data_IF_696913629239
#
_entry.id   IF_696913629239
#
_cell.length_a   1.000
_cell.length_b   1.000
_cell.length_c   1.000
_cell.angle_alpha   90.00
_cell.angle_beta   90.00
_cell.angle_gamma   90.00
#
_symmetry.space_group_name_H-M   'P 1'
#
loop_
_entity.id
_entity.type
_entity.pdbx_description
1 polymer ?
#
# COMPACT_ATOMS: atom_id res chain seq x y z
N UNK A 1 12.48 27.01 -41.44
CA UNK A 1 12.37 25.47 -41.01
C UNK A 1 12.88 24.72 -39.65
N UNK A 2 13.10 25.60 -38.91
CA UNK A 2 13.33 24.52 -37.32
C UNK A 2 12.30 24.50 -36.68
N UNK A 3 11.39 25.72 -36.70
CA UNK A 3 10.16 25.89 -35.49
C UNK A 3 9.02 24.57 -36.09
N UNK A 4 8.95 24.37 -37.76
CA UNK A 4 8.10 23.40 -38.06
C UNK A 4 8.27 22.02 -37.51
N UNK A 5 10.24 21.75 -37.60
CA UNK A 5 10.51 20.50 -37.39
C UNK A 5 10.37 20.20 -35.76
N UNK A 6 10.27 20.78 -34.97
CA UNK A 6 9.85 20.91 -32.86
C UNK A 6 8.31 20.80 -33.32
N UNK A 7 8.04 21.41 -33.94
CA UNK A 7 6.14 21.25 -33.67
C UNK A 7 5.94 19.67 -33.90
N UNK A 8 6.22 19.26 -35.10
CA UNK A 8 5.83 17.94 -35.18
C UNK A 8 6.44 17.18 -34.26
N UNK A 9 7.62 17.20 -33.41
CA UNK A 9 7.89 15.81 -32.57
C UNK A 9 7.47 16.20 -31.12
N UNK A 10 7.08 17.69 -31.15
CA UNK A 10 6.01 18.00 -29.67
C UNK A 10 4.86 16.89 -30.01
N UNK A 11 4.27 17.12 -31.48
CA UNK A 11 2.68 16.65 -31.25
C UNK A 11 2.96 15.11 -31.38
N UNK A 12 4.12 14.86 -32.19
CA UNK A 12 4.33 13.05 -31.88
C UNK A 12 4.48 12.56 -30.86
N UNK A 13 5.72 13.54 -29.59
CA UNK A 13 5.48 12.77 -28.20
C UNK A 13 4.57 13.08 -27.55
N UNK A 14 3.35 14.29 -27.73
CA UNK A 14 2.34 14.06 -26.93
C UNK A 14 1.56 12.96 -27.75
N UNK A 15 1.24 12.45 -28.53
CA UNK A 15 0.48 11.68 -29.00
C UNK A 15 0.64 10.21 -28.44
N UNK A 16 2.18 9.73 -28.56
CA UNK A 16 2.77 8.87 -28.01
C UNK A 16 2.83 8.77 -26.43
N UNK A 17 2.85 9.83 -25.86
CA UNK A 17 2.18 10.11 -23.91
C UNK A 17 1.16 9.66 -23.90
N UNK A 18 -0.03 10.19 -24.72
CA UNK A 18 -1.50 9.91 -24.73
C UNK A 18 -2.03 8.39 -25.11
N UNK A 19 -1.94 7.88 -25.76
CA UNK A 19 -1.89 6.71 -26.54
C UNK A 19 -1.43 5.41 -25.76
N UNK A 20 0.04 5.72 -25.01
CA UNK A 20 0.27 4.36 -24.57
C UNK A 20 0.45 4.91 -22.99
N UNK A 21 0.00 5.73 -22.22
CA UNK A 21 0.19 5.76 -20.90
C UNK A 21 -0.93 4.82 -20.18
N UNK A 22 -0.04 3.77 -19.46
CA UNK A 22 -0.60 2.80 -18.36
C UNK A 22 -0.94 3.40 -17.31
N UNK A 23 -2.09 4.28 -17.02
CA UNK A 23 -2.13 4.59 -15.46
C UNK A 23 -2.17 4.11 -14.17
N UNK A 24 -2.54 2.57 -14.27
CA UNK A 24 -1.98 1.43 -13.65
C UNK A 24 -0.38 1.69 -12.85
N UNK A 25 -0.01 1.69 -14.10
CA UNK A 25 1.71 1.35 -13.35
C UNK A 25 1.82 2.52 -13.11
N UNK A 26 1.64 3.94 -13.57
CA UNK A 26 2.44 5.13 -13.39
C UNK A 26 1.76 5.10 -11.62
N UNK A 27 0.37 5.32 -11.51
CA UNK A 27 0.13 4.71 -9.96
C UNK A 27 0.66 4.38 -9.38
N UNK A 28 1.13 2.79 -9.50
CA UNK A 28 2.08 2.10 -8.84
C UNK A 28 3.55 2.43 -8.22
N UNK A 29 3.76 3.61 -9.88
CA UNK A 29 5.03 3.76 -9.70
C UNK A 29 5.35 4.66 -8.85
N UNK A 30 4.48 5.89 -8.47
CA UNK A 30 4.22 6.85 -7.30
C UNK A 30 4.50 5.99 -6.16
N UNK A 31 4.27 4.97 -6.03
CA UNK A 31 4.12 4.64 -4.42
C UNK A 31 5.80 3.89 -3.90
N UNK A 32 5.86 4.45 -2.72
CA UNK A 32 7.14 4.37 -1.81
C UNK A 32 7.43 3.00 -1.86
N UNK A 33 6.41 2.45 -0.71
CA UNK A 33 6.59 1.38 -0.31
C UNK A 33 6.13 -0.29 -1.56
N UNK A 34 7.14 -1.00 -1.31
CA UNK A 34 6.91 -2.51 -2.51
C UNK A 34 5.77 -2.79 -2.04
N UNK A 35 5.05 -3.23 -0.51
CA UNK A 35 4.22 -3.63 -0.42
C UNK A 35 2.70 -3.72 -0.88
N UNK A 36 2.80 -1.68 -0.57
CA UNK A 36 1.64 -1.48 -1.16
C UNK A 36 1.79 -1.29 -2.57
N UNK A 37 2.67 -1.41 -3.40
CA UNK A 37 2.16 -1.44 -4.91
C UNK A 37 1.70 -2.58 -4.41
N UNK A 38 2.04 -4.24 -4.34
CA UNK A 38 1.35 -5.18 -4.26
C UNK A 38 0.00 -5.20 -3.80
N UNK A 39 -0.16 -4.76 -2.88
CA UNK A 39 -1.34 -4.77 -2.32
C UNK A 39 -2.60 -3.96 -3.44
N UNK A 40 -2.12 -3.06 -4.12
CA UNK A 40 -2.92 -1.93 -4.70
C UNK A 40 -3.25 -2.92 -6.00
N UNK A 41 -2.14 -3.17 -6.75
CA UNK A 41 -2.23 -4.23 -7.57
C UNK A 41 -3.04 -5.42 -7.50
N UNK A 42 -3.23 -6.24 -6.47
CA UNK A 42 -3.73 -7.39 -6.19
C UNK A 42 -4.89 -6.60 -6.17
N UNK A 43 -5.63 -5.64 -5.22
CA UNK A 43 -6.89 -5.32 -5.46
C UNK A 43 -7.45 -4.89 -6.37
N UNK A 44 -6.87 -4.02 -7.29
CA UNK A 44 -7.43 -3.43 -8.75
C UNK A 44 -7.52 -5.50 -9.71
N UNK A 45 -6.94 -6.01 -9.85
CA UNK A 45 -6.76 -7.60 -9.52
C UNK A 45 -8.03 -7.67 -9.60
N UNK A 46 -8.34 -7.99 -8.16
CA UNK A 46 -9.65 -8.59 -7.75
C UNK A 46 -10.72 -7.83 -8.13
N UNK A 47 -10.56 -6.54 -8.12
CA UNK A 47 -11.77 -5.76 -8.19
C UNK A 47 -12.58 -5.70 -9.56
N UNK A 48 -11.37 -5.48 -10.61
CA UNK A 48 -11.41 -6.05 -12.59
C UNK A 48 -11.97 -7.18 -12.41
N UNK A 49 -11.30 -8.44 -12.20
CA UNK A 49 -12.07 -10.24 -12.06
C UNK A 49 -12.88 -10.23 -11.78
N UNK A 50 -13.61 -9.18 -10.53
CA UNK A 50 -15.15 -9.74 -10.23
C UNK A 50 -15.94 -9.63 -11.13
N UNK A 51 -16.21 -8.81 -12.19
CA UNK A 51 -16.83 -8.25 -13.16
C UNK A 51 -16.00 -9.26 -14.35
N UNK A 52 -15.32 -9.81 -14.38
CA UNK A 52 -14.64 -10.49 -15.47
C UNK A 52 -13.67 -10.27 -16.47
N UNK A 53 -13.39 -8.80 -16.14
CA UNK A 53 -12.06 -7.68 -17.00
C UNK A 53 -10.66 -8.20 -16.46
N UNK A 54 -9.49 -8.34 -17.27
CA UNK A 54 -8.31 -7.56 -16.48
C UNK A 54 -7.84 -6.28 -16.49
N UNK A 55 -6.92 -5.74 -15.40
CA UNK A 55 -7.09 -4.28 -15.94
C UNK A 55 -5.95 -3.93 -16.94
N UNK A 56 -6.06 -4.09 -17.41
CA UNK A 56 -5.64 -3.43 -18.94
C UNK A 56 -5.70 -2.06 -18.65
N UNK A 57 -4.81 -0.87 -19.49
CA UNK A 57 -4.97 0.21 -19.91
C UNK A 57 -6.35 0.17 -20.30
N UNK A 58 -6.94 -0.17 -21.22
CA UNK A 58 -8.06 0.13 -21.83
C UNK A 58 -9.02 -0.01 -21.22
N UNK A 59 -9.52 -1.08 -20.25
CA UNK A 59 -10.52 -1.74 -18.66
C UNK A 59 -10.67 -0.65 -18.22
N UNK A 60 -9.80 0.23 -17.79
CA UNK A 60 -9.11 1.32 -16.25
C UNK A 60 -9.60 2.89 -16.92
N UNK A 61 -9.28 2.70 -18.55
CA UNK A 61 -9.53 4.09 -18.81
C UNK A 61 -11.26 4.08 -19.46
N UNK A 62 -11.62 2.86 -19.54
CA UNK A 62 -12.99 2.49 -19.40
C UNK A 62 -14.00 2.64 -18.77
N UNK A 63 -13.34 2.17 -17.23
CA UNK A 63 -14.00 2.48 -15.93
C UNK A 63 -13.56 4.23 -15.63
N UNK A 64 -12.29 4.74 -15.80
CA UNK A 64 -12.33 5.97 -15.68
C UNK A 64 -13.09 7.24 -16.40
N UNK A 65 -14.03 6.72 -17.49
CA UNK A 65 -14.88 7.47 -18.73
C UNK A 65 -16.00 7.37 -17.96
N UNK A 66 -16.53 6.29 -17.03
CA UNK A 66 -18.06 5.92 -16.42
C UNK A 66 -18.49 7.51 -15.55
N UNK A 67 -19.52 8.06 -15.85
CA UNK A 67 -20.03 8.76 -14.49
C UNK A 67 -19.98 8.49 -13.18
N UNK A 68 -19.48 9.41 -12.61
CA UNK A 68 -19.26 9.20 -10.93
C UNK A 68 -20.54 8.03 -10.18
N UNK A 69 -21.82 8.41 -10.97
CA UNK A 69 -22.92 7.73 -10.64
C UNK A 69 -23.06 6.09 -11.08
N UNK A 70 -22.43 5.62 -12.07
CA UNK A 70 -21.80 4.75 -12.77
C UNK A 70 -20.83 3.92 -11.65
N UNK A 71 -19.51 4.11 -11.64
CA UNK A 71 -18.16 3.87 -10.86
C UNK A 71 -18.71 3.63 -9.80
N UNK A 72 -19.35 4.59 -8.74
CA UNK A 72 -20.01 4.25 -7.82
C UNK A 72 -20.71 3.06 -7.29
N UNK A 73 -21.26 2.83 -8.53
CA UNK A 73 -22.56 1.86 -8.31
C UNK A 73 -21.66 0.39 -8.62
N UNK A 74 -20.57 0.15 -9.68
CA UNK A 74 -19.43 -0.98 -9.72
C UNK A 74 -18.84 -1.26 -8.21
N UNK A 75 -18.27 -0.07 -7.51
CA UNK A 75 -17.70 -0.08 -6.24
C UNK A 75 -18.56 -0.48 -5.10
N UNK A 76 -19.57 -0.41 -5.27
CA UNK A 76 -20.70 -0.94 -3.97
C UNK A 76 -21.28 -2.33 -4.25
N UNK A 77 -21.31 -2.77 -5.48
CA UNK A 77 -21.22 -4.07 -6.17
C UNK A 77 -20.30 -4.79 -5.46
N UNK A 78 -19.13 -4.21 -6.24
CA UNK A 78 -17.96 -5.39 -5.91
C UNK A 78 -17.94 -4.83 -3.68
N UNK A 79 -18.32 -4.19 -3.38
CA UNK A 79 -18.12 -4.08 -2.13
C UNK A 79 -19.04 -5.28 -1.43
N UNK A 80 -20.18 -5.33 -2.06
CA UNK A 80 -21.04 -6.20 -1.17
C UNK A 80 -20.52 -7.61 -1.58
N UNK A 81 -20.31 -8.02 -2.75
CA UNK A 81 -19.36 -9.81 -2.39
C UNK A 81 -18.75 -9.47 -1.91
N UNK A 82 -17.23 -8.33 -1.79
CA UNK A 82 -16.22 -8.73 -0.40
C UNK A 82 -17.04 -9.00 1.00
N UNK A 83 -18.09 -8.12 1.49
CA UNK A 83 -19.28 -8.94 2.51
C UNK A 83 -19.58 -10.08 2.49
N UNK A 84 -20.06 -10.47 1.45
CA UNK A 84 -20.50 -11.81 1.04
C UNK A 84 -19.33 -13.28 0.92
N UNK A 85 -18.19 -12.32 1.09
CA UNK A 85 -17.27 -13.72 1.19
C UNK A 85 -16.38 -13.43 2.75
N UNK A 86 -17.14 -12.83 3.49
CA UNK A 86 -16.74 -12.77 5.11
C UNK A 86 -15.54 -12.32 5.23
N UNK A 87 -15.34 -11.11 4.26
CA UNK A 87 -13.75 -10.46 4.48
C UNK A 87 -14.13 -9.34 5.44
N UNK A 88 -13.21 -9.29 6.58
CA UNK A 88 -13.44 -7.62 7.62
C UNK A 88 -13.83 -6.90 7.28
N UNK A 89 -14.13 -5.98 8.08
CA UNK A 89 -14.37 -4.53 7.46
C UNK A 89 -12.71 -3.79 6.97
N UNK A 90 -11.76 -4.16 7.90
CA UNK A 90 -10.73 -3.25 7.50
C UNK A 90 -10.35 -3.53 6.18
N UNK A 91 -10.19 -5.11 5.59
CA UNK A 91 -9.58 -5.33 4.72
C UNK A 91 -10.71 -5.04 3.30
N UNK A 92 -11.73 -4.81 3.46
CA UNK A 92 -12.95 -4.54 2.77
C UNK A 92 -12.56 -2.88 2.48
N UNK A 93 -12.25 -2.06 3.77
CA UNK A 93 -11.85 -0.44 3.52
C UNK A 93 -10.50 -0.28 2.57
N UNK A 94 -9.76 -1.22 2.61
CA UNK A 94 -8.09 -1.43 2.23
C UNK A 94 -8.89 -1.12 0.86
N UNK A 95 -9.32 -2.45 0.65
CA UNK A 95 -9.30 -2.71 -0.80
C UNK A 95 -10.26 -1.50 -1.51
N UNK A 96 -11.04 -1.11 -1.26
CA UNK A 96 -12.36 -0.05 -1.80
C UNK A 96 -10.90 0.96 -1.60
N UNK A 97 -10.28 1.62 -0.88
CA UNK A 97 -8.96 2.52 -1.12
C UNK A 97 -8.34 2.56 -1.90
N UNK A 98 -7.95 1.48 -2.40
CA UNK A 98 -7.30 0.93 -3.77
C UNK A 98 -7.94 1.78 -4.93
N UNK A 99 -9.02 1.15 -5.28
CA UNK A 99 -9.85 2.03 -6.44
C UNK A 99 -10.50 3.85 -6.01
N UNK A 100 -10.35 3.78 -4.67
CA UNK A 100 -10.21 5.38 -4.28
C UNK A 100 -8.70 6.34 -5.13
N UNK A 101 -7.96 5.58 -4.50
CA UNK A 101 -6.46 5.60 -5.08
C UNK A 101 -6.57 5.82 -6.32
N UNK A 102 -6.90 4.76 -6.86
CA UNK A 102 -6.35 4.79 -8.47
C UNK A 102 -7.32 5.93 -9.11
N UNK A 103 -8.20 6.49 -8.42
CA UNK A 103 -9.98 6.92 -9.11
C UNK A 103 -8.92 8.40 -9.04
N UNK A 104 -8.38 9.00 -7.66
CA UNK A 104 -7.89 10.00 -7.18
C UNK A 104 -6.69 10.10 -8.06
N UNK A 105 -5.65 9.48 -8.44
CA UNK A 105 -4.84 9.62 -9.23
C UNK A 105 -5.08 9.80 -10.00
N UNK A 106 -5.63 9.51 -10.97
CA UNK A 106 -6.53 9.86 -12.29
C UNK A 106 -6.88 11.13 -12.41
N UNK A 107 -7.63 11.56 -11.28
CA UNK A 107 -8.13 13.22 -11.41
C UNK A 107 -6.51 13.95 -11.25
N UNK A 108 -5.74 13.78 -10.48
CA UNK A 108 -4.80 14.63 -10.45
C UNK A 108 -4.03 14.51 -11.84
N UNK A 109 -3.96 13.86 -12.40
CA UNK A 109 -3.31 13.86 -13.56
C UNK A 109 -4.34 14.55 -14.99
N UNK A 110 -5.40 14.95 -14.09
CA UNK A 110 -6.64 14.93 -15.45
C UNK A 110 -7.13 14.23 -16.04
N UNK A 111 -7.27 12.76 -16.35
CA UNK A 111 -8.05 11.68 -16.93
C UNK A 111 -8.94 11.54 -16.75
N UNK A 112 -9.59 11.57 -15.38
CA UNK A 112 -10.38 11.29 -14.82
C UNK A 112 -11.35 12.95 -13.67
N UNK A 113 -12.00 13.13 -14.29
CA UNK A 113 -12.90 14.84 -13.73
C UNK A 113 -13.49 14.16 -12.20
N UNK A 114 -13.95 13.12 -11.91
CA UNK A 114 -14.68 12.72 -10.48
C UNK A 114 -14.01 12.12 -9.32
N UNK A 115 -14.28 11.75 -8.00
CA UNK A 115 -14.00 11.45 -7.39
C UNK A 115 -14.85 10.30 -6.86
N UNK A 116 -14.53 9.21 -6.09
CA UNK A 116 -15.07 8.47 -5.15
C UNK A 116 -15.29 8.95 -3.32
N UNK A 117 -16.13 9.95 -3.47
CA UNK A 117 -16.10 9.94 -2.56
C UNK A 117 -17.43 10.22 -1.58
N UNK A 118 -18.32 8.74 -2.08
CA UNK A 118 -19.69 8.69 -1.54
C UNK A 118 -19.47 7.89 0.23
N UNK A 119 -20.33 8.51 1.46
CA UNK A 119 -20.03 8.13 2.31
C UNK A 119 -20.41 6.20 2.29
N UNK A 120 -21.36 5.88 1.25
CA UNK A 120 -22.14 4.52 1.34
C UNK A 120 -20.57 3.79 1.14
N UNK A 121 -19.67 3.76 0.78
CA UNK A 121 -18.29 3.10 0.46
C UNK A 121 -17.54 3.34 1.33
N UNK A 122 -17.71 3.90 2.51
CA UNK A 122 -17.24 3.95 3.96
C UNK A 122 -18.06 3.04 4.75
N UNK A 123 -16.77 1.50 4.97
CA UNK A 123 -17.53 1.05 5.54
C UNK A 123 -17.18 1.35 7.34
N UNK A 124 -18.44 0.99 7.93
CA UNK A 124 -18.18 1.73 9.24
C UNK A 124 -17.14 1.67 9.82
N UNK A 125 -16.97 2.93 10.75
CA UNK A 125 -16.02 2.37 11.77
C UNK A 125 -15.62 1.78 12.38
N UNK A 126 -14.19 0.34 11.86
CA UNK A 126 -13.90 -0.65 12.73
C UNK A 126 -13.56 -0.25 14.05
N UNK A 127 -13.73 -0.87 15.28
CA UNK A 127 -13.78 -0.08 16.09
C UNK A 127 -12.37 -1.07 16.50
N UNK A 128 -11.86 0.04 16.69
CA UNK A 128 -10.29 -0.41 17.15
C UNK A 128 -10.24 -1.11 18.34
N UNK A 129 -10.69 -1.94 18.50
CA UNK A 129 -10.43 -2.94 19.84
C UNK A 129 -9.08 -3.25 19.82
N UNK A 130 -8.22 -2.94 19.98
CA UNK A 130 -6.21 -3.28 20.44
C UNK A 130 -6.86 -3.21 22.44
N UNK A 131 -6.65 -4.60 22.34
CA UNK A 131 -6.69 -5.09 23.71
C UNK A 131 -4.94 -4.02 23.79
N UNK A 132 -4.62 -3.15 24.52
CA UNK A 132 -3.73 -2.12 24.83
C UNK A 132 -3.18 -2.51 26.01
N UNK A 133 -3.64 -3.84 26.61
CA UNK A 133 -3.11 -4.81 28.27
C UNK A 133 -1.57 -5.40 27.57
N UNK A 134 -1.02 -4.51 28.18
CA UNK A 134 0.60 -5.20 27.52
C UNK A 134 0.92 -5.97 28.01
N UNK A 135 1.79 -6.99 27.49
CA UNK A 135 2.31 -8.55 27.85
C UNK A 135 3.03 -8.26 29.32
N UNK A 136 2.56 -8.72 30.32
CA UNK A 136 3.43 -8.82 31.76
C UNK A 136 5.17 -8.98 31.82
N UNK A 137 5.71 -7.89 32.41
CA UNK A 137 7.17 -7.77 32.08
C UNK A 137 7.73 -9.66 32.51
N UNK A 138 7.13 -10.26 33.50
CA UNK A 138 7.07 -11.66 33.65
C UNK A 138 7.64 -12.98 32.57
N UNK A 139 6.04 -12.27 31.67
CA UNK A 139 6.09 -13.24 30.69
C UNK A 139 6.98 -12.83 28.89
N UNK A 140 7.61 -11.46 29.36
CA UNK A 140 8.76 -10.70 28.52
C UNK A 140 10.20 -11.66 28.85
N UNK A 141 10.40 -12.06 29.82
CA UNK A 141 11.30 -12.49 30.64
C UNK A 141 11.39 -14.12 29.81
N UNK A 142 10.70 -15.04 30.18
CA UNK A 142 10.62 -16.14 29.38
C UNK A 142 10.48 -15.88 27.90
N UNK A 143 10.01 -14.86 27.07
CA UNK A 143 10.64 -14.61 25.85
C UNK A 143 11.94 -14.77 25.61
N UNK A 144 12.28 -13.79 25.62
CA UNK A 144 13.67 -13.36 26.16
C UNK A 144 14.74 -14.32 26.79
N UNK A 145 14.36 -15.06 27.73
CA UNK A 145 14.97 -16.25 27.77
C UNK A 145 14.96 -17.99 26.67
N UNK A 146 14.01 -17.63 25.89
CA UNK A 146 13.95 -18.88 24.95
C UNK A 146 14.83 -19.07 24.11
N UNK A 147 15.74 -18.50 23.34
CA UNK A 147 16.72 -18.68 22.29
C UNK A 147 17.54 -18.74 22.89
N UNK A 148 18.28 -19.93 22.38
CA UNK A 148 19.79 -20.82 22.92
C UNK A 148 20.81 -20.01 22.64
N UNK A 149 21.40 -19.07 23.57
CA UNK A 149 22.76 -18.17 23.37
C UNK A 149 23.91 -18.91 22.97
N UNK A 150 23.71 -20.04 23.42
CA UNK A 150 25.08 -20.82 22.78
C UNK A 150 25.03 -20.81 21.23
N UNK A 151 24.32 -20.82 20.70
CA UNK A 151 24.17 -20.76 19.37
C UNK A 151 24.22 -19.26 18.49
N UNK A 152 24.96 -19.11 17.23
CA UNK A 152 24.54 -18.12 16.87
C UNK A 152 23.73 -17.20 16.12
N UNK A 153 22.59 -18.37 16.16
CA UNK A 153 20.80 -18.16 15.69
C UNK A 153 20.29 -17.61 17.03
N UNK A 154 20.50 -18.00 17.97
CA UNK A 154 20.39 -17.77 19.29
C UNK A 154 20.54 -16.55 19.94
N UNK A 155 22.04 -16.38 19.93
CA UNK A 155 22.32 -15.00 20.04
C UNK A 155 21.94 -13.74 19.24
N UNK A 156 21.70 -13.88 17.97
CA UNK A 156 20.74 -12.65 16.73
C UNK A 156 19.88 -12.78 17.45
N UNK A 157 18.56 -13.95 17.48
CA UNK A 157 17.61 -13.92 18.06
C UNK A 157 16.93 -13.09 19.26
N UNK A 158 17.81 -13.65 20.19
CA UNK A 158 17.76 -12.80 21.44
C UNK A 158 18.39 -11.07 21.36
N UNK A 159 19.18 -10.48 21.06
CA UNK A 159 19.40 -9.46 20.41
C UNK A 159 18.40 -8.41 19.71
N UNK A 160 17.57 -9.33 18.39
CA UNK A 160 16.50 -8.89 18.15
C UNK A 160 15.23 -8.49 18.83
N UNK A 161 15.27 -9.20 19.71
CA UNK A 161 13.90 -9.40 20.76
C UNK A 161 13.99 -8.32 22.06
N UNK A 162 15.56 -8.17 22.02
CA UNK A 162 15.91 -7.03 23.21
C UNK A 162 15.26 -5.57 22.48
N UNK A 163 16.43 -5.47 21.38
CA UNK A 163 15.39 -4.47 20.55
C UNK A 163 14.36 -4.03 20.09
N UNK A 164 13.80 -4.98 19.82
CA UNK A 164 12.10 -4.71 19.85
C UNK A 164 11.66 -4.55 20.74
N UNK A 165 11.98 -4.69 22.38
CA UNK A 165 11.48 -4.99 23.55
C UNK A 165 12.11 -3.71 24.30
N UNK A 166 13.45 -3.34 24.21
CA UNK A 166 13.79 -2.28 25.25
C UNK A 166 13.77 -0.65 24.50
N UNK A 167 13.59 -0.80 22.76
CA UNK A 167 13.33 0.46 21.98
C UNK A 167 12.00 0.83 21.59
N UNK A 168 10.98 -0.05 21.44
CA UNK A 168 10.19 -0.42 20.43
C UNK A 168 9.95 0.16 18.82
N UNK A 169 11.01 -0.56 18.45
CA UNK A 169 10.65 -0.85 17.02
C UNK A 169 10.41 -1.23 16.44
N UNK A 170 9.91 -1.38 15.14
CA UNK A 170 8.95 -1.85 13.91
C UNK A 170 10.17 -3.14 13.60
N UNK A 171 9.35 -4.29 13.34
CA UNK A 171 10.28 -5.64 12.69
C UNK A 171 10.98 -4.99 11.65
N UNK A 172 10.56 -4.20 10.55
CA UNK A 172 11.28 -3.75 9.64
C UNK A 172 12.69 -2.69 10.18
N UNK A 173 12.31 -1.99 10.84
CA UNK A 173 13.67 -1.35 11.48
C UNK A 173 15.02 -1.64 12.22
N UNK A 174 14.05 -2.86 12.94
CA UNK A 174 15.56 -3.82 13.63
C UNK A 174 16.02 -4.95 12.48
N UNK A 175 15.36 -5.09 11.26
CA UNK A 175 15.92 -5.83 10.38
C UNK A 175 16.69 -5.02 9.03
N UNK A 176 16.79 -4.03 9.10
CA UNK A 176 17.33 -2.94 8.34
C UNK A 176 18.35 -2.38 9.17
N UNK A 177 19.15 -2.64 10.13
CA UNK A 177 20.25 -2.40 11.22
C UNK A 177 21.15 -3.35 11.03
N UNK A 178 22.02 -2.05 10.40
CA UNK A 178 24.06 -3.21 10.00
C UNK A 178 24.49 -2.83 11.07
N UNK A 179 25.60 -3.19 11.28
CA UNK A 179 26.38 -2.97 12.59
C UNK A 179 27.44 -1.66 12.26
N UNK A 180 27.07 -1.30 11.44
CA UNK A 180 28.04 0.64 11.28
C UNK A 180 27.21 1.07 12.31
N UNK A 181 25.74 0.93 12.24
CA UNK A 181 24.55 1.78 13.05
C UNK A 181 24.46 1.56 13.94
N UNK A 182 25.62 0.98 15.07
CA UNK A 182 26.21 0.48 16.50
C UNK A 182 26.98 1.29 16.96
N UNK A 183 26.66 2.37 17.96
CA UNK A 183 27.69 2.11 18.37
C UNK A 183 28.34 1.58 19.75
N UNK A 184 28.99 0.87 20.22
CA UNK A 184 29.40 0.76 21.08
C UNK A 184 29.84 1.34 23.05
N UNK A 185 30.48 1.87 22.00
CA UNK A 185 30.92 3.38 22.65
C UNK A 185 30.49 4.52 23.62
N UNK A 186 29.18 4.49 22.89
CA UNK A 186 27.93 5.38 23.55
C UNK A 186 27.03 4.85 23.81
N UNK A 187 26.77 3.74 23.67
CA UNK A 187 25.49 3.01 23.15
C UNK A 187 24.83 3.37 23.00
N UNK A 188 24.73 3.93 21.54
CA UNK A 188 23.82 4.20 20.86
C UNK A 188 23.28 3.27 19.62
N UNK A 189 22.14 3.56 18.86
CA UNK A 189 22.15 3.18 18.10
C UNK A 189 21.22 3.97 16.63
N UNK A 190 21.56 3.87 15.70
CA UNK A 190 21.25 4.98 14.69
C UNK A 190 20.13 4.08 13.56
N UNK A 191 18.92 4.60 13.16
CA UNK A 191 18.45 3.91 12.72
C UNK A 191 17.61 4.82 11.29
N UNK A 192 16.77 4.56 10.51
CA UNK A 192 15.98 4.94 9.56
C UNK A 192 14.62 4.82 10.06
N UNK A 193 13.77 5.76 10.66
CA UNK A 193 12.24 5.36 10.97
C UNK A 193 11.58 5.71 9.62
N UNK A 194 10.55 5.49 9.13
CA UNK A 194 9.58 5.21 7.93
C UNK A 194 8.63 6.16 8.97
N UNK A 195 8.98 7.67 8.72
CA UNK A 195 7.90 8.48 9.20
C UNK A 195 6.88 8.51 8.49
#
# INVERSE_FOLDING_TARGET
>A
MSEIIQSKTFDEHLKRVNEKRDILKEMLNHRRSFNTRISYETDIKDFFGFFGYQPSSETIKNFLGLTKLQATAFVLEWKHELVKRGLKESTINRKVGSIKALVKFSNDIGVCFWTLTAEALVCKRVQRYRDTTGVPATEIKKILAFPDRDTFAGKRDYAMLQLLWGTGLRRSEVLDIDVVDVDLSDRSLWFLGEG
#
